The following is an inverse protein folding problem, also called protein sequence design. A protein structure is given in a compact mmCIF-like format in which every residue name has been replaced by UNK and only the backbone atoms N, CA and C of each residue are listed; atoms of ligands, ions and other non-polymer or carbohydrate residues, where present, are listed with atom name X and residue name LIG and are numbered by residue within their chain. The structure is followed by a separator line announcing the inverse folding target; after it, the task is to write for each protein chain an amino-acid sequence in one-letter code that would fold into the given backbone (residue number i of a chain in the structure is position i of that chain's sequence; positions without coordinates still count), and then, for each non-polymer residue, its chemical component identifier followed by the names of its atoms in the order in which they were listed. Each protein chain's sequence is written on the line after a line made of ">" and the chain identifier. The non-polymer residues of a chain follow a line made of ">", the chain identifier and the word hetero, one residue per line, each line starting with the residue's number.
data_IF_299609400895
#
_entry.id   IF_299609400895
#
_cell.length_a   1.000
_cell.length_b   1.000
_cell.length_c   1.000
_cell.angle_alpha   90.00
_cell.angle_beta   90.00
_cell.angle_gamma   90.00
#
_symmetry.space_group_name_H-M   'P 1'
#
loop_
_entity.id
_entity.type
_entity.pdbx_description
1 polymer ?
#
# COMPACT_ATOMS: atom_id res chain seq x y z
N UNK A 1 2.90 -1.89 13.48
CA UNK A 1 1.93 -1.16 15.54
C UNK A 1 1.81 -1.74 16.32
N UNK A 2 2.91 -2.59 16.60
CA UNK A 2 2.92 -3.39 17.78
C UNK A 2 4.58 -3.05 18.56
N UNK A 3 4.77 -1.66 18.86
CA UNK A 3 5.55 -1.31 19.21
C UNK A 3 5.12 -0.38 20.79
N UNK A 4 3.96 -0.87 21.69
CA UNK A 4 3.58 -0.04 22.43
C UNK A 4 4.70 -0.49 23.88
N UNK A 5 4.87 0.80 24.67
CA UNK A 5 5.57 0.68 25.81
C UNK A 5 5.09 0.68 27.23
N UNK A 6 3.82 1.23 26.77
CA UNK A 6 2.37 1.68 27.76
C UNK A 6 1.61 1.05 27.65
N UNK A 7 0.58 0.57 28.68
CA UNK A 7 -1.08 -0.47 28.10
C UNK A 7 -1.73 1.03 27.75
N UNK A 8 -1.80 2.34 28.51
CA UNK A 8 -2.83 3.37 27.86
C UNK A 8 -2.32 3.78 26.74
N UNK A 9 -0.74 3.71 26.32
CA UNK A 9 -0.87 3.66 24.65
C UNK A 9 -1.57 2.80 23.77
N UNK A 10 -1.30 1.96 24.47
CA UNK A 10 -1.76 0.35 23.40
C UNK A 10 -3.72 0.44 23.33
N UNK A 11 -4.19 0.74 24.91
CA UNK A 11 -5.54 1.16 24.75
C UNK A 11 -6.10 2.16 23.61
N UNK A 12 -5.36 3.24 23.89
CA UNK A 12 -5.68 4.26 22.87
C UNK A 12 -5.62 3.79 21.45
N UNK A 13 -4.56 3.25 20.92
CA UNK A 13 -3.93 2.64 19.74
C UNK A 13 -5.36 1.74 19.59
N UNK A 14 -5.81 1.07 19.95
CA UNK A 14 -6.47 -0.10 19.95
C UNK A 14 -7.87 0.50 19.59
N UNK A 15 -8.39 1.62 20.30
CA UNK A 15 -9.64 2.65 20.18
C UNK A 15 -9.58 3.26 18.89
N UNK A 16 -8.71 4.18 18.77
CA UNK A 16 -8.55 4.47 17.68
C UNK A 16 -8.90 3.71 16.40
N UNK A 17 -8.04 2.71 15.97
CA UNK A 17 -7.83 1.77 14.86
C UNK A 17 -9.36 0.50 15.15
N UNK A 18 -10.21 0.79 16.24
CA UNK A 18 -11.14 0.19 15.92
C UNK A 18 -11.47 -1.30 16.28
N UNK A 19 -10.08 -1.67 17.11
CA UNK A 19 -9.86 -2.85 17.36
C UNK A 19 -10.31 -3.66 18.26
N UNK A 20 -10.65 -4.72 18.80
CA UNK A 20 -10.90 -5.05 19.86
C UNK A 20 -9.84 -4.95 21.08
N UNK A 21 -10.38 -4.26 22.37
CA UNK A 21 -9.86 -4.18 23.70
C UNK A 21 -9.64 -5.32 24.65
N UNK A 22 -8.74 -6.02 25.18
CA UNK A 22 -8.91 -6.78 25.66
C UNK A 22 -9.02 -6.77 27.04
N UNK A 23 -10.11 -7.73 27.79
CA UNK A 23 -10.24 -6.77 29.13
C UNK A 23 -9.03 -7.30 30.42
N UNK A 24 -8.38 -7.31 29.88
CA UNK A 24 -6.77 -7.73 30.95
C UNK A 24 -6.23 -6.14 30.50
N UNK A 25 -6.50 -5.61 29.16
CA UNK A 25 -5.72 -4.51 29.28
C UNK A 25 -6.90 -3.42 30.04
N UNK A 26 -7.90 -3.52 29.94
CA UNK A 26 -8.84 -2.10 30.54
C UNK A 26 -8.28 -2.55 31.60
N UNK A 27 -8.45 -3.47 32.55
CA UNK A 27 -8.05 -3.94 34.08
C UNK A 27 -6.47 -3.31 33.96
N UNK A 28 -5.54 -3.13 33.46
CA UNK A 28 -4.08 -3.07 33.96
C UNK A 28 -3.81 -1.34 33.20
N UNK A 29 -5.23 -0.08 32.96
CA UNK A 29 -5.11 1.31 32.88
C UNK A 29 -6.27 1.89 33.82
N UNK A 30 -6.77 0.62 34.74
CA UNK A 30 -8.21 1.27 35.57
C UNK A 30 -7.99 2.41 36.62
N UNK A 31 -6.25 2.43 36.52
CA UNK A 31 -5.81 3.39 37.69
C UNK A 31 -5.55 4.84 36.82
N UNK A 32 -5.79 4.62 35.94
CA UNK A 32 -5.49 5.55 34.61
C UNK A 32 -6.62 6.39 33.91
N UNK A 33 -7.96 6.20 34.20
CA UNK A 33 -8.88 6.58 34.12
C UNK A 33 -8.90 8.46 33.64
N UNK A 34 -7.92 9.39 34.03
CA UNK A 34 -8.47 11.12 33.73
C UNK A 34 -7.39 10.72 32.32
N UNK A 35 -5.77 9.94 32.22
CA UNK A 35 -4.98 9.78 31.21
C UNK A 35 -5.87 9.43 29.78
N UNK A 36 -6.43 8.84 30.05
CA UNK A 36 -7.29 7.88 29.14
C UNK A 36 -8.10 9.44 28.58
N UNK A 37 -9.42 9.63 29.29
CA UNK A 37 -10.24 10.87 29.24
C UNK A 37 -9.37 11.88 28.25
N UNK A 38 -8.06 12.14 28.89
CA UNK A 38 -7.32 13.11 28.36
C UNK A 38 -7.25 12.93 26.51
N UNK A 39 -6.89 12.16 26.93
CA UNK A 39 -6.07 11.19 25.44
C UNK A 39 -7.14 11.08 24.35
N UNK A 40 -8.72 10.47 24.83
CA UNK A 40 -9.44 10.23 23.93
C UNK A 40 -10.90 11.03 23.85
N UNK A 41 -11.26 11.81 25.62
CA UNK A 41 -12.40 12.26 25.59
C UNK A 41 -12.36 14.23 25.08
N UNK A 42 -11.01 14.38 25.47
CA UNK A 42 -10.39 15.89 25.62
C UNK A 42 -9.48 16.26 24.29
N UNK A 43 -9.83 15.07 23.70
CA UNK A 43 -8.43 15.02 22.34
C UNK A 43 -8.95 15.74 21.42
N UNK A 44 -8.24 16.90 21.24
CA UNK A 44 -8.95 18.00 19.75
C UNK A 44 -8.99 16.90 18.26
N UNK A 45 -7.88 15.77 18.46
CA UNK A 45 -8.03 14.99 17.50
C UNK A 45 -8.80 14.46 17.21
N UNK A 46 -9.74 13.71 18.09
CA UNK A 46 -10.07 12.85 18.61
C UNK A 46 -11.71 13.65 18.41
N UNK A 47 -12.25 14.95 18.49
CA UNK A 47 -12.99 15.67 18.56
C UNK A 47 -13.18 15.55 16.81
N UNK A 48 -12.07 15.95 16.35
CA UNK A 48 -12.14 16.22 14.51
C UNK A 48 -11.87 15.20 14.05
N UNK A 49 -11.96 14.24 14.47
CA UNK A 49 -11.83 12.34 13.89
C UNK A 49 -12.64 11.36 14.33
N UNK A 50 -13.71 11.65 14.67
CA UNK A 50 -14.34 10.31 16.04
C UNK A 50 -14.60 9.11 15.25
N UNK A 51 -14.17 8.07 15.56
CA UNK A 51 -14.86 6.84 15.72
C UNK A 51 -16.79 6.97 15.58
N UNK A 52 -17.35 6.03 14.46
CA UNK A 52 -18.59 6.24 14.66
C UNK A 52 -19.20 6.47 16.20
N UNK A 53 -20.48 6.75 16.31
CA UNK A 53 -21.30 6.78 17.52
C UNK A 53 -21.41 5.08 17.99
N UNK A 54 -21.77 4.41 16.90
CA UNK A 54 -22.20 3.03 16.97
C UNK A 54 -21.38 1.91 17.67
N UNK A 55 -19.80 2.08 17.13
CA UNK A 55 -18.49 1.61 17.40
C UNK A 55 -18.26 2.47 19.02
N UNK A 56 -18.10 3.26 19.32
CA UNK A 56 -18.08 4.22 20.77
C UNK A 56 -18.95 3.70 21.35
N UNK A 57 -19.95 3.82 21.59
CA UNK A 57 -21.40 3.23 22.52
C UNK A 57 -20.88 2.16 22.65
N UNK A 58 -20.38 1.26 21.55
CA UNK A 58 -20.29 -0.27 21.97
C UNK A 58 -19.32 -0.85 22.62
N UNK A 59 -18.31 0.41 22.57
CA UNK A 59 -16.40 0.30 22.95
C UNK A 59 -16.88 0.66 24.62
N UNK A 60 -17.65 1.61 24.72
CA UNK A 60 -16.97 2.43 26.14
C UNK A 60 -18.20 1.33 27.11
N UNK A 61 -19.42 0.79 26.33
CA UNK A 61 -19.88 0.18 27.28
C UNK A 61 -19.46 -1.20 28.04
N UNK A 62 -18.47 -1.65 26.72
CA UNK A 62 -17.87 -2.65 27.28
C UNK A 62 -16.69 -2.53 28.39
N UNK A 63 -16.20 -1.28 28.11
CA UNK A 63 -15.16 -1.09 29.14
C UNK A 63 -15.79 -0.72 30.20
N UNK A 64 -16.41 0.30 30.45
CA UNK A 64 -17.53 0.20 31.78
C UNK A 64 -18.23 -1.42 32.37
N UNK A 65 -18.50 -2.29 31.63
CA UNK A 65 -19.09 -3.06 32.32
C UNK A 65 -17.23 -3.76 33.00
N UNK A 66 -16.33 -3.79 31.84
CA UNK A 66 -14.97 -4.16 32.46
C UNK A 66 -14.93 -3.98 33.81
N UNK A 67 -14.58 -2.86 33.94
CA UNK A 67 -14.12 -2.11 35.22
C UNK A 67 -15.19 -2.61 36.31
N UNK A 68 -16.41 -2.63 36.49
CA UNK A 68 -17.39 -2.35 36.93
C UNK A 68 -17.47 -4.09 37.79
N UNK A 69 -17.45 -5.17 36.58
CA UNK A 69 -17.05 -6.45 36.87
C UNK A 69 -15.66 -6.85 37.77
N UNK A 70 -14.78 -6.01 37.43
CA UNK A 70 -13.14 -5.46 38.58
C UNK A 70 -13.55 -4.70 39.53
N UNK A 71 -14.83 -4.44 40.51
CA UNK A 71 -15.05 -3.64 41.39
C UNK A 71 -14.29 -2.27 41.29
N UNK A 72 -13.94 -2.03 39.93
CA UNK A 72 -13.33 -0.73 39.51
C UNK A 72 -14.08 0.33 40.12
N UNK A 73 -13.65 1.80 40.35
CA UNK A 73 -14.97 2.78 40.48
C UNK A 73 -14.39 3.82 38.91
N UNK A 74 -15.87 3.51 38.35
CA UNK A 74 -15.42 4.64 37.07
C UNK A 74 -15.70 5.99 37.35
N UNK A 75 -14.52 6.85 36.46
CA UNK A 75 -14.49 8.28 36.64
C UNK A 75 -15.78 8.89 36.07
N UNK A 76 -16.40 9.78 36.37
CA UNK A 76 -17.62 10.80 36.28
C UNK A 76 -17.07 11.28 34.83
N UNK A 77 -16.43 11.42 34.03
CA UNK A 77 -15.94 12.04 32.81
C UNK A 77 -16.26 10.62 31.76
N UNK A 78 -15.56 9.59 31.82
CA UNK A 78 -15.70 7.93 31.41
C UNK A 78 -16.97 8.14 31.45
N UNK A 79 -18.31 8.03 32.60
CA UNK A 79 -19.24 7.50 32.65
C UNK A 79 -20.53 8.45 32.37
N UNK A 80 -20.34 9.96 32.37
CA UNK A 80 -21.43 10.98 31.69
C UNK A 80 -20.72 10.97 29.87
N UNK A 81 -19.77 10.47 29.48
CA UNK A 81 -19.16 11.01 28.21
C UNK A 81 -20.14 9.63 27.40
N UNK A 82 -20.28 7.95 28.39
CA UNK A 82 -21.23 7.05 27.93
C UNK A 82 -23.03 7.24 28.18
N UNK A 83 -23.24 7.96 29.02
CA UNK A 83 -24.64 8.26 28.84
C UNK A 83 -25.17 9.17 28.14
N UNK A 84 -24.14 9.80 27.53
CA UNK A 84 -24.00 11.09 25.96
C UNK A 84 -24.58 10.10 25.59
N UNK A 85 -23.47 9.32 25.05
CA UNK A 85 -23.88 8.14 24.13
C UNK A 85 -25.09 7.43 23.66
N UNK A 86 -25.32 6.58 24.89
CA UNK A 86 -26.99 6.08 25.37
C UNK A 86 -28.18 6.79 24.74
N UNK A 87 -28.32 8.80 25.06
CA UNK A 87 -29.26 9.50 24.54
C UNK A 87 -29.47 9.55 23.14
N UNK A 88 -28.44 9.22 22.39
CA UNK A 88 -28.50 9.37 21.13
C UNK A 88 -28.86 8.35 20.48
N UNK A 89 -30.28 8.02 19.32
CA UNK A 89 -30.92 7.70 18.76
C UNK A 89 -29.61 6.76 18.38
N UNK A 90 -29.88 5.25 18.09
CA UNK A 90 -29.71 4.01 16.98
C UNK A 90 -29.56 4.31 15.78
N UNK A 91 -28.39 4.89 14.48
CA UNK A 91 -28.42 4.62 13.70
C UNK A 91 -29.46 3.79 12.70
N UNK A 92 -30.47 4.27 11.78
CA UNK A 92 -30.84 3.36 10.89
C UNK A 92 -30.02 2.99 9.82
N UNK A 93 -30.08 2.20 9.09
CA UNK A 93 -29.56 1.55 7.61
C UNK A 93 -27.77 0.54 8.16
N UNK A 94 -27.26 0.76 6.90
CA UNK A 94 -25.83 -0.12 6.67
C UNK A 94 -25.23 0.93 7.83
N UNK A 95 -23.98 0.18 8.47
CA UNK A 95 -22.71 0.81 9.11
C UNK A 95 -22.27 2.16 8.12
N UNK A 96 -22.04 3.39 8.97
CA UNK A 96 -21.30 4.64 8.70
C UNK A 96 -20.20 4.42 8.28
N UNK A 97 -19.46 5.05 6.89
CA UNK A 97 -17.86 4.78 7.49
C UNK A 97 -17.45 5.76 8.45
N UNK A 98 -16.55 4.93 9.12
CA UNK A 98 -15.79 5.45 10.20
C UNK A 98 -14.30 6.15 10.28
N UNK A 99 -14.01 7.21 10.97
CA UNK A 99 -12.16 7.45 11.21
C UNK A 99 -11.87 6.39 12.21
N UNK A 100 -10.69 5.71 11.23
CA UNK A 100 -9.94 5.13 12.01
C UNK A 100 -8.59 6.01 12.21
N UNK A 101 -7.55 5.95 13.28
CA UNK A 101 -6.50 6.69 13.25
C UNK A 101 -5.21 5.58 13.57
N UNK A 102 -4.65 5.76 13.06
CA UNK A 102 -3.05 4.82 13.39
C UNK A 102 -1.60 5.46 13.97
N UNK A 103 -1.70 5.00 14.97
CA UNK A 103 -0.72 5.81 15.87
C UNK A 103 0.65 5.27 15.02
N UNK A 104 1.35 5.60 14.41
CA UNK A 104 2.96 5.36 14.37
C UNK A 104 3.25 6.13 15.49
N UNK A 105 4.60 4.95 15.33
CA UNK A 105 5.91 5.42 16.36
C UNK A 105 6.77 5.87 15.98
N UNK A 106 7.87 6.68 16.66
CA UNK A 106 8.90 7.17 16.52
C UNK A 106 9.88 6.41 15.94
N UNK A 107 11.01 7.06 14.54
CA UNK A 107 11.72 6.09 14.41
C UNK A 107 12.76 5.79 15.34
N UNK A 108 13.88 5.02 14.97
CA UNK A 108 14.72 5.06 15.90
C UNK A 108 15.58 6.04 16.21
N UNK A 109 16.32 6.80 17.23
CA UNK A 109 16.86 8.27 17.73
C UNK A 109 18.15 8.49 17.20
N UNK A 110 18.32 7.73 16.35
CA UNK A 110 19.71 8.00 15.57
C UNK A 110 19.62 9.05 14.50
N UNK A 111 18.41 9.27 13.83
CA UNK A 111 18.11 10.53 13.30
C UNK A 111 18.16 11.55 13.31
N UNK A 112 18.37 12.90 12.71
CA UNK A 112 17.73 14.07 12.99
C UNK A 112 16.52 14.12 12.98
N UNK A 113 15.58 13.44 13.13
CA UNK A 113 13.96 13.29 12.65
C UNK A 113 13.59 12.96 14.29
N UNK A 114 14.16 12.97 15.58
CA UNK A 114 12.49 14.11 16.76
C UNK A 114 12.80 15.22 16.63
N UNK A 115 13.06 15.85 16.38
CA UNK A 115 12.32 17.35 16.61
C UNK A 115 11.19 17.55 15.31
N UNK A 116 11.32 17.21 13.99
CA UNK A 116 10.84 16.84 13.09
C UNK A 116 9.48 15.92 12.88
N UNK A 117 9.69 14.65 14.24
CA UNK A 117 9.15 13.96 14.57
C UNK A 117 7.58 14.63 15.85
N UNK A 118 8.44 15.21 16.42
CA UNK A 118 7.03 16.03 17.53
C UNK A 118 6.11 16.94 16.98
N UNK A 119 4.86 17.21 17.61
CA UNK A 119 3.72 17.22 17.05
C UNK A 119 3.77 18.63 17.61
N UNK A 120 3.12 20.17 17.11
CA UNK A 120 2.93 21.13 18.21
C UNK A 120 2.00 20.86 19.09
N UNK A 121 1.97 21.40 20.19
CA UNK A 121 1.33 21.68 21.58
C UNK A 121 -0.07 22.12 20.88
N UNK A 122 -1.22 21.39 21.26
CA UNK A 122 -2.66 21.28 21.48
C UNK A 122 -3.09 21.15 19.66
N UNK A 123 -2.33 20.74 19.20
CA UNK A 123 -3.42 19.92 17.88
C UNK A 123 -3.58 17.99 18.57
N UNK A 124 -3.05 17.27 19.43
CA UNK A 124 -3.64 16.50 19.40
C UNK A 124 -3.04 16.42 21.48
N UNK A 125 -3.62 15.51 22.18
CA UNK A 125 -2.53 15.24 23.10
C UNK A 125 -2.45 13.48 23.13
N UNK A 126 -1.98 13.31 22.06
CA UNK A 126 -1.19 11.84 21.72
C UNK A 126 -0.04 12.08 22.50
N UNK A 127 0.67 11.05 22.89
CA UNK A 127 1.94 10.41 23.41
C UNK A 127 2.90 11.14 21.77
N UNK A 128 3.61 12.36 22.22
CA UNK A 128 4.92 12.68 21.65
C UNK A 128 5.94 11.95 20.79
N UNK A 129 6.51 10.32 21.05
CA UNK A 129 6.91 9.54 20.84
C UNK A 129 5.82 8.84 19.36
N UNK A 130 4.77 9.36 19.02
CA UNK A 130 3.69 8.58 18.47
C UNK A 130 3.47 10.05 17.11
N UNK A 131 2.68 9.37 16.31
CA UNK A 131 2.24 10.36 15.13
C UNK A 131 1.27 9.64 14.43
N UNK A 132 -0.53 10.68 14.59
CA UNK A 132 -1.44 9.82 13.87
C UNK A 132 -1.54 10.10 12.53
N UNK A 133 -1.80 8.74 11.53
CA UNK A 133 -2.73 8.41 10.77
C UNK A 133 -3.53 8.64 10.45
N UNK A 134 -4.78 9.39 9.83
CA UNK A 134 -6.16 8.83 10.15
C UNK A 134 -6.92 8.88 8.47
N UNK A 135 -7.54 7.61 8.76
CA UNK A 135 -8.17 7.36 7.10
C UNK A 135 -9.74 7.40 7.61
N UNK A 136 -10.56 7.76 6.70
CA UNK A 136 -11.85 7.56 6.62
C UNK A 136 -12.09 5.71 6.03
N UNK A 137 -13.04 5.05 6.62
CA UNK A 137 -12.90 3.81 5.96
C UNK A 137 -14.65 3.29 6.08
N UNK A 138 -15.08 2.35 5.52
CA UNK A 138 -16.09 1.77 5.30
C UNK A 138 -16.01 0.42 6.95
N UNK A 139 -17.31 0.40 7.07
CA UNK A 139 -17.46 -0.55 8.16
C UNK A 139 -18.03 -2.07 7.04
N UNK A 140 -18.25 -2.26 6.33
CA UNK A 140 -18.65 -3.29 5.95
C UNK A 140 -17.50 -3.88 4.82
N UNK A 141 -17.72 -5.09 4.66
CA UNK A 141 -16.56 -5.74 3.57
C UNK A 141 -16.72 -5.51 2.40
N UNK A 142 -17.81 -5.28 1.66
CA UNK A 142 -18.24 -5.04 0.23
C UNK A 142 -19.18 -3.61 1.14
N UNK A 143 -18.36 -2.07 -0.17
CA UNK A 143 -19.72 -1.54 -0.44
C UNK A 143 -19.40 -0.93 -1.84
N UNK A 144 -20.59 -0.63 -1.99
CA UNK A 144 -20.42 0.00 -3.77
C UNK A 144 -19.78 -1.17 -4.84
N UNK A 145 -20.10 -2.33 -4.52
CA UNK A 145 -19.54 -3.52 -4.81
C UNK A 145 -18.11 -3.83 -5.36
N UNK A 146 -17.09 -2.83 -4.40
CA UNK A 146 -15.76 -2.85 -4.35
C UNK A 146 -15.33 -3.41 -2.81
N UNK A 147 -14.09 -3.77 -2.62
CA UNK A 147 -13.81 -4.35 -1.30
C UNK A 147 -12.46 -3.34 -0.98
N UNK A 148 -12.19 -1.90 -1.77
CA UNK A 148 -11.16 -1.25 -1.77
C UNK A 148 -11.66 0.09 -0.21
N UNK A 149 -13.10 -0.11 -0.26
CA UNK A 149 -13.14 1.02 0.59
C UNK A 149 -12.67 1.06 2.25
N UNK A 150 -12.30 -0.56 2.48
CA UNK A 150 -11.14 -0.57 3.90
C UNK A 150 -9.84 -0.71 3.65
N UNK A 151 -9.34 -0.88 5.09
CA UNK A 151 -7.68 -1.53 5.22
C UNK A 151 -7.83 -2.79 5.19
N UNK A 152 -7.03 -3.71 4.41
CA UNK A 152 -7.17 -4.95 4.76
C UNK A 152 -5.41 -5.24 5.65
N UNK A 153 -5.76 -6.52 6.35
CA UNK A 153 -4.48 -7.05 7.14
C UNK A 153 -3.08 -7.00 6.40
N UNK A 154 -3.07 -7.19 4.94
CA UNK A 154 -1.75 -6.71 4.76
C UNK A 154 -0.97 -5.45 4.27
N UNK A 155 -1.89 -4.84 4.25
CA UNK A 155 -2.06 -3.00 4.00
C UNK A 155 -1.57 -2.24 5.39
N UNK A 156 -2.07 -3.29 6.50
CA UNK A 156 -1.53 -2.82 8.28
C UNK A 156 0.12 -3.27 7.88
N UNK A 157 0.17 -5.09 7.53
CA UNK A 157 1.96 -5.56 8.03
C UNK A 157 2.52 -4.96 7.06
N UNK A 158 2.47 -4.59 5.95
CA UNK A 158 3.36 -3.89 4.73
C UNK A 158 3.64 -2.52 5.13
N UNK A 159 2.27 -1.82 5.93
CA UNK A 159 2.55 -0.54 6.69
C UNK A 159 3.85 -0.32 7.49
N UNK A 160 3.59 -1.16 8.60
CA UNK A 160 4.17 -1.31 9.65
C UNK A 160 5.64 -1.58 9.48
N UNK A 161 5.54 -2.65 7.94
CA UNK A 161 7.15 -2.96 7.62
C UNK A 161 7.56 -2.25 6.69
N UNK A 162 7.15 -1.24 6.14
CA UNK A 162 8.00 -0.54 5.53
C UNK A 162 8.47 0.91 6.74
N UNK A 163 7.52 0.81 7.43
CA UNK A 163 7.95 2.11 8.49
C UNK A 163 9.05 1.47 9.37
N UNK A 164 9.47 -0.01 9.71
CA UNK A 164 10.84 -0.21 9.81
C UNK A 164 11.63 -0.26 9.41
N UNK A 165 11.47 -0.42 7.90
CA UNK A 165 12.44 -0.21 6.48
C UNK A 165 12.05 0.89 6.06
N UNK A 166 12.21 2.41 6.54
CA UNK A 166 11.65 3.37 5.86
C UNK A 166 12.77 3.73 5.23
N UNK A 167 13.93 3.56 5.00
CA UNK A 167 14.93 4.31 4.11
C UNK A 167 14.66 3.84 2.74
N UNK A 168 14.18 2.53 2.42
CA UNK A 168 13.57 2.01 1.70
C UNK A 168 12.63 3.05 0.32
N UNK A 169 11.82 4.12 1.27
CA UNK A 169 11.14 4.49 0.69
C UNK A 169 11.41 6.66 0.75
N UNK A 170 12.05 6.46 1.98
CA UNK A 170 12.23 8.30 1.78
C UNK A 170 12.69 9.13 1.03
N UNK A 171 13.37 8.89 0.24
CA UNK A 171 14.12 9.52 -0.64
C UNK A 171 13.97 8.56 -1.96
N UNK A 172 12.73 7.59 -2.14
CA UNK A 172 12.52 6.87 -3.43
C UNK A 172 11.35 7.83 -4.19
N UNK A 173 10.73 7.59 -5.68
CA UNK A 173 9.81 7.42 -6.31
C UNK A 173 8.80 6.41 -5.84
N UNK A 174 7.82 6.53 -5.30
CA UNK A 174 6.83 5.32 -4.92
C UNK A 174 5.95 4.99 -5.76
N UNK A 175 5.57 3.93 -6.43
CA UNK A 175 4.61 3.66 -6.93
C UNK A 175 3.18 2.75 -6.17
N UNK A 176 2.07 3.02 -5.60
CA UNK A 176 1.59 1.96 -4.89
C UNK A 176 0.26 1.52 -5.59
N UNK A 177 0.22 0.26 -5.94
CA UNK A 177 -0.90 -0.48 -6.94
C UNK A 177 -1.62 -1.17 -5.59
N UNK A 178 -3.06 -0.58 -5.92
CA UNK A 178 -4.08 -0.82 -5.26
C UNK A 178 -4.43 -0.46 -3.67
N UNK A 179 -4.33 0.81 -4.13
CA UNK A 179 -4.32 1.44 -2.49
C UNK A 179 -4.87 1.71 -1.90
N UNK A 180 -6.59 1.27 -2.43
CA UNK A 180 -7.82 1.28 -1.15
C UNK A 180 -8.05 2.62 -0.75
N UNK A 181 -7.99 2.75 0.73
CA UNK A 181 -8.45 3.69 1.22
C UNK A 181 -7.15 5.03 1.59
N UNK A 182 -6.29 4.44 0.68
CA UNK A 182 -4.64 5.36 0.88
C UNK A 182 -4.03 4.97 2.36
N UNK A 183 -3.99 4.24 2.89
CA UNK A 183 -3.14 3.85 4.75
C UNK A 183 -1.63 3.86 4.02
N UNK A 184 -1.73 2.81 3.61
CA UNK A 184 0.49 2.71 3.03
C UNK A 184 1.10 3.95 2.56
N UNK A 185 0.05 4.51 1.74
CA UNK A 185 0.61 5.49 0.67
C UNK A 185 0.71 6.26 1.70
N UNK A 186 -0.51 6.66 2.76
CA UNK A 186 0.02 8.16 3.87
C UNK A 186 0.82 8.01 4.71
N UNK A 187 1.16 6.93 4.73
CA UNK A 187 2.20 5.82 5.89
C UNK A 187 3.84 6.38 5.14
N UNK A 188 3.64 6.14 3.89
CA UNK A 188 4.97 6.71 3.24
C UNK A 188 5.30 7.95 3.11
N UNK A 189 4.05 8.70 2.25
CA UNK A 189 4.09 10.33 2.78
C UNK A 189 4.66 11.29 3.81
N UNK A 190 4.45 10.13 5.15
CA UNK A 190 4.67 11.40 6.39
C UNK A 190 5.85 10.61 6.62
N UNK A 191 6.53 9.62 6.10
CA UNK A 191 7.88 9.25 6.42
C UNK A 191 8.60 10.34 5.54
N UNK A 192 8.58 10.12 3.95
CA UNK A 192 9.17 11.29 2.83
C UNK A 192 8.94 12.19 3.46
N UNK A 193 7.87 12.97 4.44
CA UNK A 193 7.70 14.72 4.71
C UNK A 193 8.96 14.88 5.90
N UNK A 194 9.07 13.68 6.56
CA UNK A 194 10.01 13.89 8.28
C UNK A 194 10.71 14.19 7.88
N UNK A 195 12.00 12.76 6.70
CA UNK A 195 13.26 12.63 6.39
C UNK A 195 13.44 13.81 5.40
N UNK A 196 12.59 14.39 4.60
CA UNK A 196 12.96 16.07 3.75
C UNK A 196 13.25 16.91 4.83
N UNK A 197 12.32 17.12 5.47
CA UNK A 197 12.26 18.42 6.41
C UNK A 197 13.63 17.89 7.35
N UNK A 198 14.21 16.45 7.77
CA UNK A 198 15.69 16.93 8.45
C UNK A 198 16.41 16.47 7.43
N UNK A 199 16.81 17.28 6.40
CA UNK A 199 18.04 17.40 5.51
C UNK A 199 18.16 18.56 5.65
N UNK A 200 19.80 19.21 5.35
CA UNK A 200 20.12 20.19 5.21
C UNK A 200 20.20 20.95 4.08
N UNK A 201 20.04 22.09 3.92
CA UNK A 201 19.87 22.87 2.88
C UNK A 201 20.65 22.64 1.55
N UNK A 202 22.28 22.32 2.08
CA UNK A 202 22.87 21.83 0.84
C UNK A 202 22.52 20.63 0.17
N UNK A 203 22.03 19.27 1.11
CA UNK A 203 21.83 18.42 0.46
C UNK A 203 20.39 17.99 -0.12
N UNK A 204 19.40 18.95 0.41
CA UNK A 204 17.95 19.83 -0.44
C UNK A 204 18.50 20.29 -1.82
N UNK A 205 19.59 21.11 -1.99
CA UNK A 205 19.90 21.99 -3.19
C UNK A 205 20.51 21.00 -4.17
N UNK A 206 21.39 19.89 -3.87
CA UNK A 206 22.06 19.01 -4.47
C UNK A 206 21.16 17.73 -5.14
N UNK A 207 19.60 17.78 -5.15
CA UNK A 207 19.00 16.67 -5.70
C UNK A 207 18.43 17.30 -6.90
N UNK A 208 18.58 16.32 -7.63
CA UNK A 208 17.86 16.81 -8.73
C UNK A 208 16.32 16.73 -9.34
N UNK A 209 15.80 18.19 -9.38
CA UNK A 209 14.30 18.34 -9.22
C UNK A 209 13.24 17.20 -9.76
N UNK A 210 13.97 16.40 -10.60
CA UNK A 210 13.03 15.61 -11.69
C UNK A 210 13.75 14.09 -10.34
N UNK A 211 14.20 14.27 -9.73
CA UNK A 211 14.13 12.92 -8.41
C UNK A 211 13.70 13.21 -7.02
N UNK A 212 12.64 14.85 -7.00
CA UNK A 212 11.98 14.37 -5.58
C UNK A 212 11.21 13.38 -5.50
N UNK A 213 11.16 13.21 -4.34
CA UNK A 213 10.66 11.54 -3.59
C UNK A 213 9.12 12.14 -3.88
N UNK A 214 8.23 10.93 -3.99
CA UNK A 214 6.88 11.07 -3.83
C UNK A 214 6.44 9.74 -4.15
N UNK A 215 5.10 10.05 -3.68
CA UNK A 215 4.07 8.69 -3.59
C UNK A 215 2.84 8.58 -4.62
N UNK A 216 2.93 7.69 -5.80
CA UNK A 216 1.81 8.02 -6.39
C UNK A 216 0.93 6.48 -5.76
N UNK A 217 -0.47 7.24 -5.39
CA UNK A 217 -1.51 6.23 -4.50
C UNK A 217 -2.42 5.52 -6.05
N UNK A 218 -2.33 4.24 -6.44
CA UNK A 218 -3.31 3.98 -7.96
C UNK A 218 -4.12 2.94 -7.33
N UNK A 219 -5.49 2.84 -7.94
CA UNK A 219 -6.86 2.11 -8.01
C UNK A 219 -7.22 2.37 -9.35
N UNK A 220 -8.34 1.39 -9.55
CA UNK A 220 -9.28 1.53 -10.47
C UNK A 220 -10.43 2.17 -10.47
N UNK A 221 -10.83 1.39 -9.03
CA UNK A 221 -12.42 1.85 -8.79
C UNK A 221 -12.62 3.80 -8.35
N UNK A 222 -12.98 4.11 -8.99
CA UNK A 222 -13.81 5.66 -8.37
C UNK A 222 -14.31 6.21 -7.09
N UNK A 223 -14.80 5.22 -6.51
CA UNK A 223 -15.05 5.96 -5.37
C UNK A 223 -14.51 5.51 -4.48
N UNK A 224 -13.00 4.44 -4.54
CA UNK A 224 -12.12 4.21 -3.72
C UNK A 224 -10.88 5.54 -4.36
N UNK A 225 -10.49 5.58 -5.35
CA UNK A 225 -9.58 6.84 -5.52
C UNK A 225 -10.47 8.13 -4.64
N UNK A 226 -11.44 8.59 -4.99
CA UNK A 226 -12.60 9.78 -4.47
C UNK A 226 -12.27 9.28 -2.70
N UNK A 227 -12.43 8.28 -1.96
CA UNK A 227 -12.10 8.09 -0.94
C UNK A 227 -10.46 8.30 -0.11
N UNK A 228 -9.38 7.43 -1.45
CA UNK A 228 -8.28 7.67 -1.07
C UNK A 228 -7.75 9.27 -1.18
N UNK A 229 -8.66 9.93 -2.17
CA UNK A 229 -7.81 11.69 -1.99
C UNK A 229 -8.65 12.46 -0.99
N UNK A 230 -9.76 11.98 -0.63
CA UNK A 230 -10.28 12.41 0.95
C UNK A 230 -9.58 12.59 1.83
N UNK A 231 -9.04 11.16 1.60
CA UNK A 231 -8.65 10.38 3.18
C UNK A 231 -6.83 11.37 3.10
N UNK A 232 -6.33 11.45 2.23
CA UNK A 232 -5.03 12.10 1.83
C UNK A 232 -5.13 14.05 2.02
N UNK A 233 -6.41 14.36 1.78
CA UNK A 233 -7.05 15.53 1.79
C UNK A 233 -7.36 16.04 3.43
N UNK A 234 -7.59 15.59 4.50
CA UNK A 234 -7.59 15.36 5.90
C UNK A 234 -6.29 16.11 6.32
N UNK A 235 -7.08 17.46 7.11
CA UNK A 235 -5.75 17.86 7.46
C UNK A 235 -5.03 17.65 8.53
N UNK A 236 -5.37 16.57 9.69
CA UNK A 236 -4.72 15.99 10.13
C UNK A 236 -3.80 15.21 9.64
N UNK A 237 -3.80 14.75 8.08
CA UNK A 237 -2.82 13.98 7.42
C UNK A 237 -1.93 15.18 6.98
N UNK A 238 -0.52 14.62 5.92
CA UNK A 238 0.33 15.44 5.49
C UNK A 238 -0.02 16.05 4.12
N UNK A 239 -0.42 17.65 4.25
CA UNK A 239 -0.94 18.30 3.42
C UNK A 239 0.10 18.68 2.53
N UNK A 240 0.64 18.01 1.80
CA UNK A 240 1.75 18.75 0.40
C UNK A 240 0.99 17.66 -1.20
N UNK A 241 0.68 18.50 -2.04
CA UNK A 241 -0.32 17.67 -3.08
C UNK A 241 0.71 17.81 -4.29
N UNK A 242 1.66 18.43 -3.98
CA UNK A 242 2.69 18.19 -5.26
C UNK A 242 3.61 16.50 -5.23
N UNK A 243 3.86 16.23 -4.27
CA UNK A 243 4.72 14.83 -3.90
C UNK A 243 3.88 13.71 -3.44
N UNK A 244 2.69 13.95 -3.10
CA UNK A 244 1.04 12.68 -2.80
C UNK A 244 0.41 13.27 -3.53
N UNK A 245 0.01 12.12 -4.59
CA UNK A 245 -0.56 11.80 -5.50
C UNK A 245 -2.03 10.63 -6.14
N UNK A 246 -3.21 10.53 -6.09
CA UNK A 246 -3.97 9.63 -6.32
C UNK A 246 -4.34 9.73 -7.93
N UNK A 247 -4.25 8.73 -8.70
CA UNK A 247 -4.46 8.45 -9.80
C UNK A 247 -5.01 7.33 -10.26
N UNK A 248 -5.93 7.39 -11.06
CA UNK A 248 -6.35 6.11 -11.86
C UNK A 248 -5.54 4.82 -12.34
N UNK A 249 -5.41 3.77 -12.03
CA UNK A 249 -4.17 2.77 -12.83
C UNK A 249 -5.52 1.55 -13.03
N UNK A 250 -6.08 1.46 -14.23
CA UNK A 250 -6.28 -0.42 -15.12
C UNK A 250 -5.72 -1.16 -15.21
N UNK A 251 -5.00 -2.18 -14.41
CA UNK A 251 -4.00 -2.68 -14.56
C UNK A 251 -4.39 -3.84 -15.77
N UNK A 252 -6.28 -3.84 -16.19
CA UNK A 252 -5.83 -4.93 -16.92
C UNK A 252 -6.14 -4.21 -18.77
N UNK A 253 -5.44 -2.68 -18.30
CA UNK A 253 -4.63 -2.49 -19.75
C UNK A 253 -3.37 -2.58 -20.28
N UNK A 254 -2.71 -3.24 -19.22
CA UNK A 254 -1.31 -3.52 -19.50
C UNK A 254 -1.44 -4.76 -20.23
N UNK A 255 -2.67 -5.59 -20.31
CA UNK A 255 -2.58 -6.92 -21.44
C UNK A 255 -3.03 -6.27 -22.68
N UNK A 256 -3.83 -5.40 -22.78
CA UNK A 256 -4.53 -4.89 -23.90
C UNK A 256 -3.53 -4.45 -24.70
N UNK A 257 -3.18 -4.83 -25.82
CA UNK A 257 -2.51 -3.77 -26.78
C UNK A 257 -2.52 -2.46 -26.86
N UNK A 258 -4.05 -1.88 -27.37
CA UNK A 258 -4.67 -0.83 -27.67
C UNK A 258 -4.56 0.44 -26.24
N UNK A 259 -4.61 -0.72 -25.42
CA UNK A 259 -4.96 0.64 -23.96
C UNK A 259 -3.03 0.73 -23.21
N UNK A 260 -2.49 -0.63 -23.21
CA UNK A 260 -1.25 -0.55 -22.63
C UNK A 260 -0.21 0.96 -22.23
N UNK A 261 -0.40 1.64 -23.39
CA UNK A 261 0.03 3.20 -23.74
C UNK A 261 -0.41 4.07 -22.56
N UNK A 262 -1.51 3.95 -21.80
CA UNK A 262 -2.29 4.32 -20.37
C UNK A 262 -1.35 3.87 -19.18
N UNK A 263 -1.37 2.89 -19.46
CA UNK A 263 -0.13 2.27 -18.48
C UNK A 263 1.58 3.05 -18.30
N UNK A 264 1.62 2.73 -19.49
CA UNK A 264 3.04 3.54 -19.52
C UNK A 264 3.19 5.19 -19.59
N UNK A 265 2.15 5.53 -19.81
CA UNK A 265 2.10 7.00 -19.23
C UNK A 265 1.94 7.38 -17.98
N UNK A 266 0.97 6.92 -17.38
CA UNK A 266 1.57 6.69 -15.41
C UNK A 266 2.85 6.24 -15.27
N UNK A 267 3.42 4.56 -15.42
CA UNK A 267 4.82 4.51 -15.29
C UNK A 267 5.80 5.64 -15.52
N UNK A 268 5.63 6.14 -17.06
CA UNK A 268 6.34 7.27 -17.17
C UNK A 268 6.41 8.87 -16.62
N UNK A 269 5.21 8.75 -16.06
CA UNK A 269 4.98 10.42 -15.03
C UNK A 269 5.74 10.07 -13.82
N UNK A 270 5.79 8.52 -13.11
CA UNK A 270 5.75 8.35 -11.79
C UNK A 270 7.32 7.74 -12.06
N UNK A 271 8.12 7.35 -13.14
CA UNK A 271 9.33 6.73 -12.59
C UNK A 271 9.70 6.05 -11.50
N UNK A 272 9.17 5.00 -10.88
CA UNK A 272 9.18 5.08 -9.58
C UNK A 272 10.56 4.37 -9.42
N UNK A 273 11.08 4.13 -7.99
CA UNK A 273 12.58 3.65 -7.40
C UNK A 273 11.76 2.03 -6.89
N UNK A 274 10.66 2.54 -6.66
CA UNK A 274 10.08 1.44 -5.55
C UNK A 274 8.19 1.45 -5.77
N UNK A 275 7.69 -0.01 -5.95
CA UNK A 275 6.76 -0.03 -6.47
C UNK A 275 5.75 -0.93 -5.15
N UNK A 276 5.03 -0.47 -4.62
CA UNK A 276 4.64 -1.25 -3.45
C UNK A 276 2.76 -2.01 -3.49
N UNK A 277 2.62 -3.01 -3.10
CA UNK A 277 1.40 -3.66 -3.47
C UNK A 277 0.59 -4.19 -2.52
N UNK A 278 -0.54 -4.33 -1.19
CA UNK A 278 -0.52 -4.58 -0.24
C UNK A 278 -2.69 -5.65 -1.05
N UNK A 279 -2.26 -6.72 -0.44
CA UNK A 279 -3.56 -7.62 -0.70
C UNK A 279 -4.22 -8.02 -2.04
N UNK A 280 -3.67 -7.23 -3.11
CA UNK A 280 -3.87 -7.09 -4.62
C UNK A 280 -4.31 -8.31 -5.33
N UNK A 281 -3.29 -9.52 -4.61
CA UNK A 281 -3.78 -11.01 -5.25
C UNK A 281 -5.37 -11.59 -4.51
N UNK A 282 -6.10 -11.71 -4.82
CA UNK A 282 -7.55 -12.02 -4.44
C UNK A 282 -8.40 -12.61 -5.52
N UNK A 283 -8.28 -12.24 -6.88
CA UNK A 283 -8.80 -13.00 -7.83
C UNK A 283 -7.86 -13.87 -8.99
N UNK A 284 -7.90 -14.94 -9.70
CA UNK A 284 -6.80 -15.41 -10.80
C UNK A 284 -6.92 -14.36 -11.78
N UNK A 285 -7.88 -13.94 -12.55
CA UNK A 285 -8.15 -12.84 -13.67
C UNK A 285 -7.48 -11.82 -13.41
N UNK A 286 -7.23 -11.35 -12.20
CA UNK A 286 -6.36 -9.84 -12.02
C UNK A 286 -4.83 -10.24 -12.02
N UNK A 287 -4.40 -11.54 -11.85
CA UNK A 287 -2.74 -11.90 -11.73
C UNK A 287 -2.11 -11.68 -13.02
N UNK A 288 -2.88 -12.04 -14.58
CA UNK A 288 -1.80 -11.86 -15.75
C UNK A 288 -1.72 -10.11 -16.01
N UNK A 289 -2.34 -9.37 -15.29
CA UNK A 289 -2.40 -7.75 -15.83
C UNK A 289 -1.80 -7.31 -14.48
N UNK A 290 -1.94 -7.83 -13.20
CA UNK A 290 -0.89 -7.08 -11.69
C UNK A 290 0.62 -7.60 -12.46
N UNK A 291 0.80 -8.90 -12.84
CA UNK A 291 2.12 -9.38 -13.10
C UNK A 291 3.12 -8.35 -14.25
N UNK A 292 2.20 -8.35 -15.35
CA UNK A 292 2.39 -7.45 -16.61
C UNK A 292 2.80 -6.03 -15.83
N UNK A 293 1.58 -5.56 -15.02
CA UNK A 293 2.38 -3.96 -14.60
C UNK A 293 3.21 -3.94 -13.90
N UNK A 294 3.21 -4.51 -12.76
CA UNK A 294 4.43 -4.77 -12.48
C UNK A 294 5.79 -5.03 -13.21
N UNK A 295 6.00 -6.18 -14.18
CA UNK A 295 7.14 -6.48 -15.07
C UNK A 295 7.41 -4.90 -15.99
N UNK A 296 6.51 -3.93 -16.37
CA UNK A 296 6.30 -2.67 -16.87
C UNK A 296 7.11 -1.58 -16.13
N UNK A 297 6.42 -1.67 -14.81
CA UNK A 297 7.22 -0.82 -13.33
C UNK A 297 8.56 -1.03 -13.50
N UNK A 298 9.05 -2.59 -13.39
CA UNK A 298 10.42 -2.80 -13.05
C UNK A 298 11.51 -2.89 -14.17
N UNK A 299 10.84 -3.78 -15.53
CA UNK A 299 11.47 -3.08 -16.72
C UNK A 299 12.16 -1.93 -17.38
N UNK A 300 11.76 -0.84 -16.82
CA UNK A 300 11.88 0.11 -16.89
C UNK A 300 13.42 0.96 -17.29
N UNK A 301 13.90 1.40 -18.53
CA UNK A 301 15.14 2.14 -18.35
C UNK A 301 15.50 2.87 -17.50
N UNK A 302 16.30 2.44 -17.02
CA UNK A 302 17.51 3.30 -16.08
C UNK A 302 17.79 4.77 -16.30
N UNK A 303 16.68 5.43 -15.89
CA UNK A 303 17.14 7.20 -16.04
C UNK A 303 18.18 7.41 -15.04
N UNK A 304 19.62 7.15 -15.13
CA UNK A 304 20.54 8.21 -14.23
C UNK A 304 20.60 7.88 -13.02
N UNK A 305 19.91 7.29 -12.37
CA UNK A 305 20.31 6.16 -10.97
C UNK A 305 20.59 4.63 -10.87
N UNK A 306 22.48 4.10 -10.83
CA UNK A 306 22.50 2.77 -10.42
C UNK A 306 21.50 1.91 -9.56
N UNK A 307 19.98 2.43 -9.36
CA UNK A 307 19.32 1.85 -8.44
C UNK A 307 18.33 0.82 -9.40
N UNK A 308 18.53 -0.24 -8.47
CA UNK A 308 17.64 -1.26 -9.03
C UNK A 308 16.29 -1.16 -8.66
N UNK A 309 15.14 -1.09 -9.52
CA UNK A 309 13.65 -1.06 -9.47
C UNK A 309 13.24 -2.59 -8.59
N UNK A 310 12.59 -2.16 -7.15
CA UNK A 310 12.14 -3.19 -6.45
C UNK A 310 11.11 -3.20 -6.53
N UNK A 311 9.81 -4.12 -6.52
CA UNK A 311 8.95 -3.90 -5.89
C UNK A 311 8.64 -5.18 -4.92
N UNK A 312 7.88 -4.61 -3.69
CA UNK A 312 7.55 -4.84 -2.14
C UNK A 312 5.87 -5.55 -2.29
N UNK A 313 5.48 -6.69 -2.64
CA UNK A 313 4.10 -7.49 -2.25
C UNK A 313 3.71 -7.46 -1.30
N UNK A 314 2.59 -7.45 -0.25
CA UNK A 314 1.87 -8.46 0.95
C UNK A 314 0.39 -8.83 0.68
N UNK A 315 0.42 -10.01 0.72
CA UNK A 315 -0.37 -10.75 0.49
C UNK A 315 -1.15 -11.29 1.79
N UNK A 316 -2.69 -11.52 1.80
CA UNK A 316 -3.10 -12.35 2.64
C UNK A 316 -3.02 -13.90 1.81
N UNK A 317 -3.07 -14.50 2.40
CA UNK A 317 -2.36 -16.32 1.81
C UNK A 317 -4.13 -16.67 2.39
N UNK A 318 -5.22 -16.52 1.02
CA UNK A 318 -6.46 -17.01 1.02
C UNK A 318 -6.77 -18.25 0.67
N UNK A 319 -6.23 -18.62 -0.52
CA UNK A 319 -6.22 -19.57 -1.43
C UNK A 319 -4.90 -19.77 -1.95
N UNK A 320 -4.06 -21.08 -1.58
CA UNK A 320 -2.69 -21.74 -1.95
C UNK A 320 -2.88 -21.64 -3.92
N UNK A 321 -3.68 -21.85 -4.55
CA UNK A 321 -4.11 -22.41 -5.50
C UNK A 321 -3.56 -20.66 -6.20
N UNK A 322 -4.44 -19.58 -5.54
CA UNK A 322 -4.38 -18.46 -6.67
C UNK A 322 -2.61 -17.81 -6.15
N UNK A 323 -2.04 -17.99 -4.73
CA UNK A 323 -0.78 -17.50 -4.51
C UNK A 323 -0.01 -18.65 -5.25
N UNK A 324 -0.16 -19.32 -5.78
CA UNK A 324 0.89 -20.13 -6.39
C UNK A 324 0.56 -19.52 -8.60
N UNK A 325 -0.62 -19.46 -8.64
CA UNK A 325 -0.79 -18.69 -9.89
C UNK A 325 -0.17 -17.47 -9.91
N UNK A 326 -0.19 -16.61 -8.66
CA UNK A 326 1.00 -15.34 -8.84
C UNK A 326 2.36 -15.77 -9.10
N UNK A 327 2.43 -16.45 -7.94
CA UNK A 327 4.19 -16.98 -7.71
C UNK A 327 4.78 -17.28 -9.25
N UNK A 328 3.57 -17.96 -10.11
CA UNK A 328 3.87 -18.84 -11.53
C UNK A 328 4.39 -17.89 -12.11
N UNK A 329 3.57 -16.84 -12.58
CA UNK A 329 2.96 -15.70 -13.32
C UNK A 329 3.83 -14.68 -12.44
N UNK A 330 4.73 -14.44 -11.49
CA UNK A 330 5.88 -13.60 -11.52
C UNK A 330 7.58 -13.68 -11.39
N UNK A 331 7.31 -15.15 -11.17
CA UNK A 331 8.78 -15.64 -10.83
C UNK A 331 9.16 -16.15 -12.79
N UNK A 332 10.75 -15.43 -12.72
CA UNK A 332 11.25 -15.31 -13.99
C UNK A 332 11.63 -16.63 -14.00
N UNK A 333 11.95 -17.11 -15.47
CA UNK A 333 13.03 -17.83 -15.66
C UNK A 333 13.83 -17.28 -16.83
N UNK A 334 14.64 -18.03 -17.44
CA UNK A 334 15.66 -17.85 -18.58
C UNK A 334 14.67 -18.78 -19.79
N UNK A 335 14.99 -18.13 -20.98
CA UNK A 335 14.68 -18.88 -22.25
C UNK A 335 16.45 -18.42 -23.21
N UNK A 336 16.57 -19.70 -23.48
CA UNK A 336 18.06 -19.13 -24.74
C UNK A 336 17.40 -19.38 -26.19
N UNK A 337 17.58 -18.18 -26.44
CA UNK A 337 16.97 -17.79 -28.33
C UNK A 337 18.28 -18.09 -29.02
N UNK A 338 17.91 -19.55 -29.52
CA UNK A 338 19.02 -20.47 -30.35
C UNK A 338 19.24 -19.00 -31.93
N UNK A 339 19.86 -19.09 -32.17
CA UNK A 339 20.58 -18.25 -33.58
C UNK A 339 21.54 -18.68 -34.92
N UNK A 340 20.89 -18.45 -36.12
CA UNK A 340 21.96 -19.09 -37.09
C UNK A 340 23.21 -18.56 -37.11
N UNK A 341 23.16 -17.18 -37.06
CA UNK A 341 23.94 -16.40 -37.49
C UNK A 341 25.15 -15.51 -36.16
N UNK A 342 24.41 -15.51 -35.06
CA UNK A 342 25.06 -14.73 -34.46
C UNK A 342 25.07 -16.04 -33.16
N UNK A 343 25.25 -15.50 -32.16
CA UNK A 343 25.22 -15.84 -30.79
C UNK A 343 24.12 -16.06 -29.78
N UNK A 344 24.24 -16.67 -29.20
CA UNK A 344 22.36 -17.33 -28.24
C UNK A 344 22.13 -16.18 -27.69
N UNK A 345 21.39 -15.63 -27.36
CA UNK A 345 20.39 -14.93 -26.64
C UNK A 345 20.02 -15.39 -25.43
N UNK A 346 19.88 -14.78 -24.03
CA UNK A 346 19.44 -15.46 -23.24
C UNK A 346 18.80 -13.86 -22.65
N UNK A 347 17.08 -14.45 -22.86
CA UNK A 347 16.26 -13.87 -22.34
C UNK A 347 15.25 -14.33 -21.02
N UNK A 348 15.43 -13.18 -20.10
CA UNK A 348 14.50 -12.98 -18.86
C UNK A 348 12.88 -13.35 -19.32
N UNK A 349 12.51 -14.48 -18.75
CA UNK A 349 10.87 -14.26 -18.99
C UNK A 349 10.06 -14.33 -17.56
N UNK A 350 8.74 -14.65 -18.09
CA UNK A 350 7.79 -15.41 -17.00
C UNK A 350 6.95 -16.17 -17.62
N UNK A 351 6.07 -17.30 -17.24
CA UNK A 351 5.16 -17.85 -17.87
C UNK A 351 4.40 -17.08 -19.00
N UNK A 352 3.94 -15.70 -18.51
CA UNK A 352 2.97 -14.47 -18.85
C UNK A 352 3.59 -14.09 -20.03
N UNK A 353 4.92 -14.19 -20.22
CA UNK A 353 5.81 -13.29 -21.30
C UNK A 353 5.38 -13.43 -22.42
N UNK A 354 4.50 -12.69 -23.20
CA UNK A 354 3.97 -13.07 -24.91
C UNK A 354 5.16 -13.16 -25.99
N UNK A 355 4.94 -13.80 -26.85
CA UNK A 355 5.38 -13.99 -27.88
C UNK A 355 6.03 -12.66 -29.09
N UNK A 356 5.25 -11.86 -28.75
CA UNK A 356 5.76 -10.22 -28.88
C UNK A 356 6.68 -9.83 -28.27
N UNK A 357 6.85 -10.22 -27.26
CA UNK A 357 7.94 -9.48 -26.17
C UNK A 357 9.06 -10.26 -26.41
N UNK A 358 9.18 -11.53 -26.44
CA UNK A 358 10.11 -12.31 -26.72
C UNK A 358 10.79 -11.99 -28.01
N UNK A 359 10.19 -11.33 -29.49
CA UNK A 359 10.39 -11.16 -31.20
C UNK A 359 11.00 -9.83 -30.16
N UNK A 360 10.38 -8.71 -29.54
CA UNK A 360 10.71 -6.96 -29.23
C UNK A 360 12.16 -7.32 -28.96
N UNK A 361 12.55 -8.45 -27.60
CA UNK A 361 13.97 -8.27 -27.43
C UNK A 361 15.23 -9.04 -28.25
N UNK A 362 14.50 -10.07 -28.93
CA UNK A 362 15.45 -10.22 -30.54
C UNK A 362 15.83 -9.26 -31.07
N UNK A 363 14.84 -8.07 -31.57
CA UNK A 363 15.19 -7.31 -31.89
C UNK A 363 15.73 -6.24 -31.57
N UNK A 364 16.01 -5.61 -30.43
CA UNK A 364 16.51 -4.82 -29.24
C UNK A 364 18.11 -5.23 -29.07
N UNK A 365 18.25 -6.84 -29.49
CA UNK A 365 19.67 -7.00 -29.09
C UNK A 365 20.21 -7.68 -30.71
N UNK A 366 19.47 -8.12 -31.87
CA UNK A 366 19.57 -7.68 -33.12
C UNK A 366 19.05 -7.74 -34.03
N UNK A 367 19.34 -6.76 -35.13
CA UNK A 367 18.04 -6.54 -36.10
C UNK A 367 17.34 -7.47 -37.08
N UNK A 368 16.55 -8.18 -36.58
CA UNK A 368 15.36 -8.59 -37.37
C UNK A 368 14.04 -8.52 -36.86
N UNK A 369 13.34 -7.79 -37.76
CA UNK A 369 12.48 -6.49 -37.45
C UNK A 369 11.02 -7.50 -36.59
N UNK A 370 10.94 -7.80 -35.29
CA UNK A 370 9.47 -8.50 -35.18
C UNK A 370 8.62 -9.37 -36.05
N UNK A 371 8.22 -8.85 -36.82
CA UNK A 371 7.52 -9.42 -38.08
C UNK A 371 8.02 -10.12 -38.89
N UNK A 372 9.25 -9.99 -39.49
CA UNK A 372 10.20 -11.13 -39.62
C UNK A 372 10.98 -12.39 -38.97
N UNK A 373 10.73 -12.59 -37.54
CA UNK A 373 11.11 -13.15 -37.42
C UNK A 373 9.73 -14.41 -36.70
N UNK A 374 10.69 -15.57 -37.32
CA UNK A 374 10.15 -16.43 -37.04
C UNK A 374 10.00 -17.43 -35.96
N UNK A 375 9.22 -17.78 -34.73
CA UNK A 375 9.87 -18.47 -33.53
C UNK A 375 9.66 -20.15 -33.58
N UNK A 376 9.65 -21.14 -33.09
CA UNK A 376 9.80 -22.16 -33.08
C UNK A 376 10.21 -22.62 -31.91
N UNK A 377 9.44 -24.05 -31.04
CA UNK A 377 9.94 -24.34 -29.46
C UNK A 377 9.33 -25.50 -30.07
N UNK A 378 9.94 -26.89 -29.50
CA UNK A 378 9.74 -28.42 -30.06
C UNK A 378 9.47 -28.97 -31.23
N UNK A 379 9.30 -28.44 -32.36
CA UNK A 379 8.84 -27.91 -33.20
C UNK A 379 7.31 -27.60 -34.11
N UNK A 380 7.17 -26.74 -32.69
CA UNK A 380 5.77 -26.29 -33.22
C UNK A 380 6.18 -24.53 -33.17
N UNK A 381 5.69 -23.84 -34.17
CA UNK A 381 5.76 -22.34 -34.55
C UNK A 381 4.96 -21.62 -33.30
N UNK A 382 5.65 -20.63 -32.81
CA UNK A 382 5.14 -19.54 -32.12
C UNK A 382 4.73 -18.32 -32.35
N UNK A 383 3.50 -18.87 -33.06
CA UNK A 383 2.91 -17.75 -34.09
C UNK A 383 1.92 -16.84 -33.89
N UNK A 384 1.43 -16.62 -32.79
CA UNK A 384 0.89 -16.32 -32.03
C UNK A 384 1.12 -15.22 -31.71
N UNK A 385 1.23 -13.35 -32.08
CA UNK A 385 2.14 -12.35 -30.76
C UNK A 385 1.27 -12.45 -29.29
N UNK A 386 0.16 -12.48 -29.49
CA UNK A 386 -0.35 -12.17 -28.36
C UNK A 386 -0.66 -13.50 -27.12
N UNK A 387 -0.15 -14.73 -27.91
CA UNK A 387 0.12 -15.93 -27.07
C UNK A 387 1.17 -15.82 -25.75
N UNK A 388 0.98 -16.38 -24.71
CA UNK A 388 2.16 -16.61 -23.69
C UNK A 388 2.68 -17.69 -23.81
N UNK A 389 4.06 -17.36 -23.09
CA UNK A 389 4.78 -18.90 -23.29
C UNK A 389 4.09 -20.11 -22.32
N UNK A 390 3.46 -19.66 -21.18
CA UNK A 390 2.51 -20.94 -20.54
C UNK A 390 1.24 -21.38 -21.86
N UNK A 391 0.80 -20.47 -22.75
CA UNK A 391 -0.31 -21.00 -23.57
C UNK A 391 0.69 -22.09 -24.38
N UNK A 392 1.57 -22.23 -24.66
CA UNK A 392 2.14 -22.95 -25.53
C UNK A 392 3.22 -23.88 -24.63
N UNK A 393 2.76 -24.49 -23.64
CA UNK A 393 3.16 -25.40 -22.09
C UNK A 393 4.99 -24.63 -22.06
N UNK A 394 5.43 -23.53 -22.27
CA UNK A 394 6.78 -23.19 -21.58
C UNK A 394 6.44 -22.47 -20.32
N UNK A 395 6.96 -23.47 -19.32
CA UNK A 395 6.63 -22.92 -17.93
C UNK A 395 8.32 -22.98 -17.05
N UNK A 396 9.12 -22.95 -17.89
CA UNK A 396 10.50 -23.02 -17.67
C UNK A 396 11.49 -23.34 -18.71
N UNK A 397 13.15 -23.10 -18.40
CA UNK A 397 14.16 -23.01 -19.28
C UNK A 397 13.75 -24.33 -20.21
N UNK A 398 14.08 -22.84 -21.53
CA UNK A 398 13.72 -23.74 -22.85
C UNK A 398 14.80 -23.08 -23.65
N UNK A 399 14.91 -23.72 -25.03
CA UNK A 399 15.80 -23.24 -26.03
C UNK A 399 14.40 -22.99 -27.43
N UNK A 400 14.24 -22.19 -27.48
CA UNK A 400 13.60 -20.95 -28.47
C UNK A 400 14.53 -20.88 -30.01
N UNK A 401 14.21 -21.58 -31.35
CA UNK A 401 14.81 -21.31 -32.35
C UNK A 401 13.95 -20.00 -32.77
N UNK A 402 15.08 -19.14 -33.82
CA UNK A 402 14.44 -18.07 -34.49
C UNK A 402 15.48 -18.14 -35.97
N UNK A 403 14.47 -17.96 -36.30
CA UNK A 403 14.83 -17.93 -37.69
C UNK A 403 14.34 -16.41 -38.63
N UNK A 404 15.12 -15.75 -39.57
CA UNK A 404 14.34 -15.16 -40.06
C UNK A 404 13.57 -15.56 -41.74
N UNK A 405 12.41 -14.25 -41.74
CA UNK A 405 11.93 -15.26 -42.54
C UNK A 405 11.02 -13.99 -43.47
#
# INVERSE_FOLDING_TARGET
>A
MKLEKSPIDRFVALYLALQPIPPSLIESIASSQDEIAAQLLKNPHVEAYPPTPEYQRRAWKSIVATLEEHSVEVSDEIYMHLVQLMSAPPSAGPPAASYSTYLLPCPDPGTAALEMWRRLPGLDNFDQSRRPVTILESRTTIERGTTGLRTWRASLDLAEWVFRNNRIVSFARVLELGSGVGLLGLTVATLQKIFQASQTPEEAKNRPPERTPCIVMTDVDEDVLTRCATNLRLPCNTSDNQQTQVRALDWTDSVDPNRVRYVHAILDEVDADVVLAADVVYDPSIIPPLTRTLRLALDRPVSGSSSLRVAYVALTLRREETFAGFMKSATPFQVRIRRSTSADLWVQVTAKTTILEIKRKIFEDGAIPPNNQRLTWDGKELDNDDATLESYGITTEVDIYVESV
#
